data_IF_235026307265
#
_entry.id   IF_235026307265
#
_cell.length_a   1.000
_cell.length_b   1.000
_cell.length_c   1.000
_cell.angle_alpha   90.00
_cell.angle_beta   90.00
_cell.angle_gamma   90.00
#
_symmetry.space_group_name_H-M   'P 1'
#
loop_
_entity.id
_entity.type
_entity.pdbx_description
1 polymer ?
#
# COMPACT_ATOMS: atom_id res chain seq x y z
N UNK A 1 -4.25 2.55 6.85
CA UNK A 1 -3.04 2.43 7.06
C UNK A 1 -2.24 3.44 7.58
N UNK A 2 -2.41 5.02 7.05
CA UNK A 2 -2.08 6.31 7.18
C UNK A 2 -2.09 6.49 8.61
N UNK A 3 -2.98 6.41 9.10
CA UNK A 3 -3.53 6.08 10.83
C UNK A 3 -2.47 5.56 11.80
N UNK A 4 -2.34 4.14 11.26
CA UNK A 4 -1.35 3.12 11.74
C UNK A 4 0.22 3.34 11.67
N UNK A 5 0.66 4.37 10.12
CA UNK A 5 2.02 4.75 10.29
C UNK A 5 2.20 6.03 10.52
N UNK A 6 0.88 6.97 11.22
CA UNK A 6 1.17 8.26 12.62
C UNK A 6 0.97 7.46 13.88
N UNK A 7 0.40 6.55 14.02
CA UNK A 7 0.59 5.93 15.43
C UNK A 7 1.79 4.93 16.23
N UNK A 8 1.89 4.28 15.21
CA UNK A 8 2.69 2.87 15.58
C UNK A 8 4.26 3.83 14.75
N UNK A 9 4.59 4.42 14.58
CA UNK A 9 5.76 5.33 13.43
C UNK A 9 6.28 4.37 12.23
N UNK A 10 7.46 4.78 11.89
CA UNK A 10 8.00 4.55 10.30
C UNK A 10 8.10 2.68 10.14
N UNK A 11 8.80 2.38 11.60
CA UNK A 11 9.15 0.57 11.17
C UNK A 11 7.97 -0.07 10.93
N UNK A 12 6.91 0.19 11.69
CA UNK A 12 5.84 -0.48 11.68
C UNK A 12 4.82 -0.54 10.09
N UNK A 13 4.52 0.77 10.73
CA UNK A 13 4.54 1.88 8.99
C UNK A 13 4.70 1.02 7.62
N UNK A 14 6.19 0.94 7.44
CA UNK A 14 7.07 -0.12 6.39
C UNK A 14 6.42 -1.13 6.57
N UNK A 15 6.81 -2.03 7.60
CA UNK A 15 5.98 -3.50 7.56
C UNK A 15 5.05 -3.49 6.94
N UNK A 16 3.75 -2.46 7.35
CA UNK A 16 2.63 -2.93 7.27
C UNK A 16 2.17 -2.51 5.32
N UNK A 17 3.53 -1.28 4.45
CA UNK A 17 3.35 -0.91 3.89
C UNK A 17 4.23 -2.02 2.77
N UNK A 18 4.85 -2.76 2.99
CA UNK A 18 5.70 -3.19 1.95
C UNK A 18 4.81 -5.03 2.21
N UNK A 19 4.28 -5.05 3.05
CA UNK A 19 3.22 -6.70 2.59
C UNK A 19 1.83 -6.33 1.62
N UNK A 20 1.50 -5.04 2.28
CA UNK A 20 0.63 -4.79 1.18
C UNK A 20 1.00 -4.44 -0.64
N UNK A 21 1.78 -4.43 -0.52
CA UNK A 21 2.52 -4.01 -1.87
C UNK A 21 2.60 -5.63 -2.42
N UNK A 22 3.29 -6.32 -1.63
CA UNK A 22 3.40 -7.79 -2.13
C UNK A 22 2.06 -8.28 -2.13
N UNK A 23 1.18 -7.99 -1.55
CA UNK A 23 -0.31 -8.15 -1.93
C UNK A 23 -1.10 -7.81 -3.32
N UNK A 24 -0.73 -6.67 -3.40
CA UNK A 24 -1.02 -6.22 -4.83
C UNK A 24 0.18 -6.85 -5.98
N UNK A 25 1.11 -7.04 -5.85
CA UNK A 25 1.89 -7.21 -6.76
C UNK A 25 1.70 -8.87 -7.05
N UNK A 26 0.97 -9.59 -6.05
CA UNK A 26 0.64 -10.64 -6.42
C UNK A 26 -0.82 -10.73 -6.82
N UNK A 27 -1.34 -9.93 -6.88
CA UNK A 27 -3.08 -9.83 -6.95
C UNK A 27 -3.04 -9.33 -8.72
N UNK A 28 -1.90 -8.48 -8.94
CA UNK A 28 -1.82 -7.97 -10.14
C UNK A 28 -1.33 -8.65 -11.11
N UNK A 29 -0.25 -9.11 -10.80
CA UNK A 29 0.54 -10.66 -11.33
C UNK A 29 -0.37 -11.85 -11.85
N UNK A 30 -1.35 -12.28 -11.01
CA UNK A 30 -2.57 -13.01 -11.47
C UNK A 30 -3.43 -12.37 -11.65
N UNK A 31 -3.98 -11.13 -12.16
CA UNK A 31 -4.81 -10.83 -12.86
C UNK A 31 -4.54 -10.77 -14.78
N UNK A 32 -3.22 -10.36 -14.60
CA UNK A 32 -2.32 -10.66 -16.48
C UNK A 32 -2.34 -11.95 -16.73
N UNK A 33 -1.82 -13.06 -15.31
CA UNK A 33 -1.88 -14.37 -16.16
C UNK A 33 -3.04 -15.37 -16.41
N UNK A 34 -3.86 -14.80 -15.78
CA UNK A 34 -5.23 -15.23 -15.79
C UNK A 34 -6.08 -15.22 -16.68
N UNK A 35 -6.06 -13.64 -16.67
CA UNK A 35 -7.00 -13.15 -17.35
C UNK A 35 -8.85 -13.33 -18.02
N UNK A 36 -8.98 -13.81 -16.38
CA UNK A 36 -10.40 -14.46 -16.48
C UNK A 36 -11.73 -13.10 -16.32
N UNK A 37 -12.70 -13.45 -17.46
CA UNK A 37 -13.69 -12.61 -18.23
C UNK A 37 -14.21 -11.68 -17.03
N UNK A 38 -15.52 -10.92 -17.01
CA UNK A 38 -15.99 -10.13 -15.39
C UNK A 38 -17.16 -10.84 -15.75
N UNK A 39 -18.35 -11.29 -15.25
CA UNK A 39 -19.89 -11.55 -15.44
C UNK A 39 -20.48 -10.90 -16.50
N UNK A 40 -20.70 -9.57 -16.45
CA UNK A 40 -21.07 -8.90 -17.33
C UNK A 40 -20.15 -8.77 -18.75
N UNK A 41 -19.37 -9.55 -18.83
CA UNK A 41 -18.38 -9.40 -20.24
C UNK A 41 -18.54 -10.78 -20.91
N UNK A 42 -18.93 -11.70 -20.34
CA UNK A 42 -19.65 -13.22 -20.78
C UNK A 42 -21.15 -13.19 -20.61
N UNK A 43 -21.84 -12.71 -19.54
CA UNK A 43 -23.00 -12.77 -19.93
C UNK A 43 -23.88 -11.57 -20.15
N UNK A 44 -24.27 -10.92 -21.16
CA UNK A 44 -25.10 -9.54 -21.22
C UNK A 44 -26.51 -9.44 -20.30
N UNK A 45 -27.05 -10.55 -19.88
CA UNK A 45 -28.13 -10.35 -18.69
C UNK A 45 -27.52 -9.74 -17.52
N UNK A 46 -26.65 -9.54 -17.16
CA UNK A 46 -25.88 -9.14 -15.66
C UNK A 46 -25.86 -7.31 -16.21
N UNK A 47 -26.38 -6.92 -15.55
CA UNK A 47 -25.92 -5.23 -15.69
C UNK A 47 -24.79 -4.70 -14.47
N UNK A 48 -23.90 -4.06 -14.95
CA UNK A 48 -22.90 -3.79 -13.82
C UNK A 48 -23.04 -2.91 -13.54
N UNK A 49 -23.57 -2.74 -11.97
CA UNK A 49 -24.03 -1.38 -11.10
C UNK A 49 -22.55 -0.40 -10.56
N UNK A 50 -21.49 -1.02 -11.37
CA UNK A 50 -19.90 -0.38 -11.47
C UNK A 50 -19.15 -0.75 -12.40
N UNK A 51 -18.19 -0.26 -12.45
CA UNK A 51 -16.93 -0.19 -13.70
C UNK A 51 -15.99 -0.89 -13.17
N UNK A 52 -15.30 -1.61 -13.57
CA UNK A 52 -13.73 -1.93 -13.90
C UNK A 52 -13.39 -2.49 -14.77
N UNK A 53 -12.36 -1.93 -15.33
CA UNK A 53 -11.86 -2.21 -16.83
C UNK A 53 -10.86 -2.89 -16.66
N UNK A 54 -10.46 -3.86 -15.32
CA UNK A 54 -9.53 -4.95 -15.45
C UNK A 54 -10.24 -6.43 -15.73
N UNK A 55 -9.41 -7.28 -15.78
CA UNK A 55 -9.68 -8.90 -15.39
C UNK A 55 -10.61 -9.04 -13.84
N UNK A 56 -11.45 -10.54 -13.99
CA UNK A 56 -11.86 -10.40 -12.83
C UNK A 56 -11.50 -11.17 -11.80
N UNK A 57 -10.47 -12.16 -12.24
CA UNK A 57 -9.72 -13.04 -11.51
C UNK A 57 -8.18 -12.49 -10.93
N UNK A 58 -7.68 -12.57 -9.79
CA UNK A 58 -9.02 -12.59 -8.47
C UNK A 58 -9.71 -11.09 -8.43
N UNK A 59 -10.34 -10.69 -7.84
CA UNK A 59 -11.32 -10.07 -7.08
C UNK A 59 -10.28 -9.09 -6.02
N UNK A 60 -10.10 -7.80 -6.36
CA UNK A 60 -9.47 -7.05 -5.77
C UNK A 60 -10.31 -6.68 -4.51
N UNK A 61 -11.01 -6.47 -4.08
CA UNK A 61 -11.49 -5.68 -3.23
C UNK A 61 -11.90 -7.08 -2.05
N UNK A 62 -12.09 -8.64 -2.98
CA UNK A 62 -12.35 -9.66 -1.73
C UNK A 62 -10.66 -9.57 -0.95
N UNK A 63 -9.51 -9.58 -2.17
CA UNK A 63 -8.19 -9.51 -1.70
C UNK A 63 -7.69 -8.62 -0.50
N UNK A 64 -7.85 -7.40 -1.02
CA UNK A 64 -7.69 -6.32 -0.24
C UNK A 64 -8.51 -6.04 1.14
N UNK A 65 -9.96 -6.22 1.07
CA UNK A 65 -10.38 -6.32 2.72
C UNK A 65 -10.25 -7.34 3.38
N UNK A 66 -10.13 -8.51 2.94
CA UNK A 66 -9.01 -9.56 3.87
C UNK A 66 -7.66 -9.32 4.37
N UNK A 67 -7.23 -8.57 3.62
CA UNK A 67 -5.76 -8.41 3.68
C UNK A 67 -5.52 -7.58 4.63
N UNK A 68 -6.33 -6.30 5.11
CA UNK A 68 -6.70 -5.53 5.77
C UNK A 68 -7.01 -5.59 7.12
N UNK A 69 -7.93 -6.55 6.96
CA UNK A 69 -8.42 -7.34 8.30
C UNK A 69 -7.54 -8.38 8.98
N UNK A 70 -6.70 -9.17 8.29
CA UNK A 70 -6.01 -10.45 8.62
C UNK A 70 -4.51 -9.32 9.25
N UNK A 71 -4.30 -8.51 8.39
CA UNK A 71 -3.28 -7.58 8.92
C UNK A 71 -3.61 -7.23 10.11
N UNK A 72 -4.79 -6.16 10.51
CA UNK A 72 -4.73 -5.81 11.70
C UNK A 72 -5.16 -6.21 12.87
N UNK A 73 -6.11 -7.64 12.86
CA UNK A 73 -6.46 -8.58 13.62
C UNK A 73 -5.49 -9.13 14.20
N UNK A 74 -4.31 -9.17 13.01
CA UNK A 74 -2.29 -9.93 13.33
C UNK A 74 -1.99 -8.56 14.59
N UNK A 75 -2.01 -7.88 14.45
CA UNK A 75 -1.21 -6.74 14.75
C UNK A 75 -2.30 -6.15 16.12
N UNK A 76 -3.14 -6.01 16.03
CA UNK A 76 -3.70 -5.80 17.31
C UNK A 76 -3.93 -7.27 18.39
N UNK A 77 -4.22 -8.57 18.02
CA UNK A 77 -4.28 -9.37 19.09
C UNK A 77 -3.00 -10.26 19.05
N UNK A 78 -1.56 -10.01 18.48
CA UNK A 78 -0.12 -10.03 18.64
C UNK A 78 0.74 -9.29 17.72
N UNK A 79 0.56 -8.01 18.82
CA UNK A 79 1.61 -6.61 18.43
C UNK A 79 2.94 -7.33 19.25
N UNK A 80 4.07 -6.77 18.27
CA UNK A 80 5.57 -7.23 18.74
C UNK A 80 6.38 -6.82 19.72
N UNK A 81 7.25 -7.56 20.20
CA UNK A 81 7.75 -7.84 21.32
C UNK A 81 6.28 -7.71 22.67
N UNK A 82 5.84 -8.05 22.63
CA UNK A 82 4.11 -8.32 23.94
C UNK A 82 3.46 -9.64 23.76
N UNK A 83 3.80 -10.10 24.75
CA UNK A 83 3.68 -11.23 25.29
C UNK A 83 1.84 -11.61 25.54
N UNK A 84 1.36 -10.64 25.96
CA UNK A 84 0.13 -10.19 26.64
C UNK A 84 -0.85 -10.78 25.53
N UNK A 85 -1.34 -11.26 25.68
CA UNK A 85 -2.72 -12.57 24.87
C UNK A 85 -4.08 -11.42 25.58
N UNK A 86 -4.72 -11.09 24.82
CA UNK A 86 -6.05 -10.09 24.85
C UNK A 86 -6.80 -11.01 25.39
N UNK A 87 -7.71 -10.41 26.50
CA UNK A 87 -8.92 -11.20 26.79
C UNK A 87 -9.44 -12.00 25.66
N UNK A 88 -10.25 -13.00 25.58
CA UNK A 88 -11.06 -14.07 24.97
C UNK A 88 -11.82 -13.48 23.87
N UNK A 89 -13.19 -12.10 25.07
CA UNK A 89 -13.75 -11.49 24.38
C UNK A 89 -13.49 -10.75 23.34
N UNK A 90 -12.47 -9.71 23.09
CA UNK A 90 -11.53 -9.13 22.77
C UNK A 90 -11.42 -9.68 21.11
N UNK A 91 -10.81 -10.63 21.34
CA UNK A 91 -10.14 -11.79 20.05
C UNK A 91 -11.05 -12.19 19.65
N UNK A 92 -12.32 -12.14 20.00
CA UNK A 92 -13.42 -12.94 19.51
C UNK A 92 -14.49 -11.97 18.69
N UNK A 93 -14.50 -11.00 19.71
CA UNK A 93 -15.41 -9.11 18.84
C UNK A 93 -14.65 -8.90 17.72
N UNK A 94 -13.16 -9.00 17.34
CA UNK A 94 -12.57 -8.65 16.61
C UNK A 94 -12.22 -9.29 15.00
N UNK A 95 -12.55 -10.61 15.70
CA UNK A 95 -13.13 -11.61 14.51
C UNK A 95 -14.29 -11.36 14.09
N UNK A 96 -15.27 -11.49 14.68
CA UNK A 96 -16.71 -11.65 14.06
C UNK A 96 -16.82 -10.25 12.91
N UNK A 97 -16.15 -8.91 13.76
CA UNK A 97 -16.39 -7.92 12.69
C UNK A 97 -15.99 -7.75 11.65
N UNK A 98 -14.93 -8.54 11.70
CA UNK A 98 -13.01 -8.90 10.70
C UNK A 98 -13.93 -9.71 9.62
N UNK A 99 -14.63 -10.90 10.09
CA UNK A 99 -15.52 -11.77 8.92
C UNK A 99 -16.45 -11.39 8.34
N UNK A 100 -17.40 -10.41 9.42
CA UNK A 100 -18.49 -9.69 8.81
C UNK A 100 -18.14 -8.57 7.90
N UNK A 101 -17.05 -7.77 7.74
CA UNK A 101 -16.90 -7.05 6.84
C UNK A 101 -16.03 -7.59 5.87
N UNK A 102 -15.68 -8.66 5.60
CA UNK A 102 -14.99 -9.55 4.72
C UNK A 102 -16.50 -9.82 3.34
N UNK A 103 -17.20 -10.36 4.43
CA UNK A 103 -18.72 -11.03 3.98
C UNK A 103 -19.34 -9.70 3.16
N UNK A 104 -19.45 -8.90 3.72
CA UNK A 104 -20.18 -7.76 3.23
C UNK A 104 -19.78 -7.24 1.95
N UNK A 105 -17.96 -6.87 2.14
CA UNK A 105 -17.25 -6.67 0.53
C UNK A 105 -17.19 -7.84 -0.15
N UNK A 106 -17.75 -8.36 -0.35
CA UNK A 106 -17.73 -10.10 -1.24
C UNK A 106 -18.89 -10.01 -1.23
N UNK A 107 -19.95 -9.60 -0.86
CA UNK A 107 -21.24 -9.57 -1.49
C UNK A 107 -22.12 -8.96 -1.78
N UNK A 108 -21.05 -7.63 -1.79
CA UNK A 108 -20.89 -5.95 -2.72
C UNK A 108 -20.79 -6.48 -3.76
N UNK A 109 -19.57 -6.93 -4.07
CA UNK A 109 -18.89 -7.39 -5.43
C UNK A 109 -20.19 -8.13 -6.41
N UNK A 110 -20.26 -9.35 -5.77
CA UNK A 110 -21.31 -9.82 -6.50
C UNK A 110 -22.88 -9.30 -6.41
N UNK A 111 -23.01 -8.63 -5.97
CA UNK A 111 -24.22 -7.56 -6.23
C UNK A 111 -24.01 -6.52 -7.01
N UNK A 112 -23.65 -5.69 -7.04
CA UNK A 112 -22.82 -5.18 -8.62
C UNK A 112 -22.68 -5.42 -9.69
N UNK A 113 -22.92 -7.15 -9.98
CA UNK A 113 -22.14 -8.14 -11.20
C UNK A 113 -20.99 -7.81 -11.65
N UNK A 114 -19.76 -7.67 -11.14
CA UNK A 114 -18.53 -7.21 -10.88
C UNK A 114 -17.84 -8.37 -10.91
N UNK A 115 -17.92 -9.32 -9.82
CA UNK A 115 -17.00 -10.77 -10.17
C UNK A 115 -18.10 -11.82 -9.24
N UNK A 116 -17.68 -13.06 -10.29
CA UNK A 116 -18.04 -14.40 -9.91
C UNK A 116 -17.77 -14.74 -8.00
N UNK A 117 -18.03 -16.11 -7.86
CA UNK A 117 -17.88 -16.58 -6.53
C UNK A 117 -16.55 -17.08 -6.35
N UNK A 118 -16.06 -17.89 -7.68
CA UNK A 118 -14.40 -18.40 -7.55
C UNK A 118 -13.93 -17.16 -7.87
N UNK A 119 -13.92 -15.87 -8.52
CA UNK A 119 -12.80 -14.98 -8.04
C UNK A 119 -13.24 -14.32 -6.85
N UNK A 120 -14.29 -14.25 -6.02
CA UNK A 120 -13.61 -13.79 -4.65
C UNK A 120 -13.05 -14.99 -3.88
N UNK A 121 -13.62 -15.84 -4.08
CA UNK A 121 -12.75 -17.44 -3.09
C UNK A 121 -11.25 -17.12 -3.62
N UNK A 122 -10.84 -16.84 -4.78
CA UNK A 122 -9.32 -16.51 -4.99
C UNK A 122 -8.83 -15.54 -4.40
N UNK A 123 -9.26 -14.18 -4.30
CA UNK A 123 -8.93 -12.85 -4.14
C UNK A 123 -9.11 -13.35 -1.74
N UNK A 124 -10.07 -13.98 -1.68
CA UNK A 124 -9.84 -14.37 -0.11
C UNK A 124 -8.42 -15.07 -0.18
N UNK A 125 -8.39 -16.24 -0.37
CA UNK A 125 -6.99 -16.90 -0.35
C UNK A 125 -5.96 -16.42 -0.60
N UNK A 126 -5.92 -15.23 -1.48
CA UNK A 126 -4.86 -14.34 -1.39
C UNK A 126 -4.62 -13.57 -0.30
N UNK A 127 -5.63 -12.49 -0.09
CA UNK A 127 -5.76 -11.60 1.14
C UNK A 127 -5.33 -12.61 2.84
N UNK A 128 -6.10 -13.92 2.97
CA UNK A 128 -5.48 -14.37 4.06
C UNK A 128 -3.69 -15.24 4.23
N UNK A 129 -3.59 -15.51 2.93
CA UNK A 129 -1.87 -16.04 2.89
C UNK A 129 -0.79 -14.89 3.35
N UNK A 130 -0.89 -13.74 2.02
CA UNK A 130 0.17 -13.22 2.32
C UNK A 130 0.13 -12.51 3.60
N UNK A 131 -0.43 -12.21 4.52
CA UNK A 131 -0.63 -11.09 5.36
C UNK A 131 -0.02 -12.11 6.86
N UNK A 132 -0.79 -13.45 6.66
CA UNK A 132 -0.59 -14.63 7.35
C UNK A 132 1.17 -15.21 7.46
N UNK A 133 1.40 -15.42 6.37
CA UNK A 133 2.60 -15.57 6.14
C UNK A 133 4.08 -14.72 6.13
N UNK A 134 3.48 -13.24 6.07
CA UNK A 134 4.82 -12.67 6.88
C UNK A 134 4.37 -12.05 7.66
N UNK A 135 3.59 -12.26 8.82
CA UNK A 135 3.63 -11.83 9.87
C UNK A 135 3.83 -13.08 10.78
N UNK A 136 4.06 -14.77 10.13
CA UNK A 136 4.33 -15.76 10.98
C UNK A 136 5.98 -16.24 10.54
N UNK A 137 6.48 -15.54 9.25
CA UNK A 137 7.90 -15.86 9.15
C UNK A 137 8.72 -14.75 8.87
N UNK A 138 8.26 -13.99 8.21
CA UNK A 138 9.29 -12.61 7.94
C UNK A 138 8.91 -11.03 9.05
N UNK A 139 7.90 -11.00 9.37
CA UNK A 139 8.19 -10.58 10.52
C UNK A 139 9.31 -9.80 12.00
N UNK A 140 9.68 -10.80 12.49
CA UNK A 140 10.93 -10.37 13.15
C UNK A 140 12.28 -10.38 12.44
N UNK A 141 12.35 -10.49 11.25
CA UNK A 141 13.66 -10.58 10.74
C UNK A 141 13.44 -9.17 9.84
N UNK A 142 12.02 -8.35 9.89
CA UNK A 142 12.00 -7.40 8.68
C UNK A 142 12.38 -6.54 10.04
N UNK A 143 11.59 -6.20 11.54
CA UNK A 143 11.75 -5.86 12.28
C UNK A 143 13.09 -5.53 12.71
N UNK A 144 14.11 -6.56 13.12
CA UNK A 144 15.66 -6.46 13.14
C UNK A 144 16.17 -5.90 12.27
N UNK A 145 15.81 -5.96 10.69
CA UNK A 145 16.68 -5.35 9.55
C UNK A 145 16.30 -3.68 9.76
N UNK A 146 15.27 -3.36 9.94
CA UNK A 146 14.34 -2.08 10.49
C UNK A 146 15.45 -0.95 11.10
N UNK A 147 16.02 -1.97 12.39
CA UNK A 147 16.61 -1.42 13.32
C UNK A 147 17.70 -1.38 12.98
N UNK A 148 18.68 -2.57 12.51
CA UNK A 148 20.35 -2.56 12.18
C UNK A 148 20.28 -1.39 10.94
N UNK A 149 19.42 -0.76 9.84
CA UNK A 149 19.42 0.61 9.15
C UNK A 149 19.09 1.46 9.54
N UNK A 150 18.42 1.69 10.69
CA UNK A 150 17.97 2.83 11.48
C UNK A 150 19.08 3.47 12.07
N UNK A 151 20.00 2.33 12.65
CA UNK A 151 21.28 2.69 13.85
C UNK A 151 22.92 2.89 13.21
N UNK A 152 22.47 2.53 12.34
CA UNK A 152 24.07 2.31 10.90
C UNK A 152 24.19 4.02 10.50
N UNK A 153 25.44 5.00 10.86
CA UNK A 153 25.67 5.97 10.13
C UNK A 153 26.59 5.97 9.17
N UNK A 154 27.03 4.24 8.68
CA UNK A 154 28.25 4.13 7.79
C UNK A 154 27.49 4.23 6.27
N UNK A 155 27.99 5.54 5.56
CA UNK A 155 28.06 5.81 4.10
C UNK A 155 27.89 4.28 2.91
N UNK A 156 28.86 3.40 3.36
CA UNK A 156 28.94 1.83 2.80
C UNK A 156 28.09 1.25 2.64
N UNK A 157 27.55 1.37 3.83
CA UNK A 157 26.53 0.66 4.62
C UNK A 157 25.15 0.58 3.17
N UNK A 158 25.33 2.16 3.46
CA UNK A 158 23.40 2.68 2.81
C UNK A 158 23.31 2.75 1.36
N UNK A 159 25.15 2.80 0.75
CA UNK A 159 25.12 2.41 -1.06
C UNK A 159 24.76 0.89 -1.04
N UNK A 160 25.15 -0.03 0.30
CA UNK A 160 24.91 -1.30 -0.39
C UNK A 160 23.46 -1.64 -0.12
N UNK A 161 22.74 -0.84 0.77
CA UNK A 161 21.58 -1.20 0.82
C UNK A 161 20.46 -0.74 -0.21
N UNK A 162 21.17 0.47 -0.97
CA UNK A 162 20.21 1.01 -1.96
C UNK A 162 20.66 0.21 -3.01
N UNK A 163 21.60 -0.37 -3.55
CA UNK A 163 21.83 -0.92 -4.60
C UNK A 163 20.91 -2.23 -4.41
N UNK A 164 20.62 -3.11 -3.25
CA UNK A 164 20.11 -4.34 -2.91
C UNK A 164 18.30 -3.81 -3.05
N UNK A 165 18.00 -2.47 -2.70
CA UNK A 165 16.93 -2.31 -2.71
C UNK A 165 16.62 -2.03 -5.00
N UNK A 166 17.43 -1.46 -5.68
CA UNK A 166 17.26 -1.24 -6.82
C UNK A 166 17.03 -3.06 -8.04
N UNK A 167 17.75 -3.85 -7.37
CA UNK A 167 18.31 -5.29 -7.09
C UNK A 167 16.96 -5.35 -6.86
N UNK A 168 15.93 -5.72 -5.62
CA UNK A 168 14.46 -5.86 -5.35
C UNK A 168 13.69 -5.33 -6.34
N UNK A 169 14.00 -4.18 -6.73
CA UNK A 169 12.41 -4.19 -7.51
C UNK A 169 12.26 -4.66 -8.76
N UNK A 170 13.56 -4.66 -9.39
CA UNK A 170 13.58 -5.38 -10.89
C UNK A 170 13.01 -6.23 -10.74
N UNK A 171 13.59 -7.48 -9.76
CA UNK A 171 13.13 -8.60 -9.43
C UNK A 171 11.53 -8.72 -9.22
N UNK A 172 10.68 -7.46 -9.21
CA UNK A 172 9.19 -7.68 -8.43
C UNK A 172 8.99 -7.30 -10.10
N UNK A 173 9.71 -5.77 -10.75
CA UNK A 173 8.55 -5.90 -11.61
C UNK A 173 8.81 -6.63 -12.72
N UNK A 174 10.19 -7.41 -12.85
CA UNK A 174 10.37 -7.97 -14.38
C UNK A 174 9.22 -9.13 -14.44
N UNK A 175 9.01 -9.71 -13.26
CA UNK A 175 7.40 -10.60 -13.82
C UNK A 175 6.50 -10.37 -13.81
N UNK A 176 5.86 -9.00 -13.75
CA UNK A 176 5.01 -8.46 -14.28
C UNK A 176 5.10 -8.16 -15.39
N UNK A 177 6.31 -7.34 -15.47
CA UNK A 177 6.44 -6.65 -16.94
C UNK A 177 6.61 -8.22 -18.20
N UNK A 178 7.07 -9.04 -17.71
CA UNK A 178 6.77 -10.81 -18.47
C UNK A 178 5.85 -10.95 -18.60
N UNK A 179 4.39 -11.14 -17.37
CA UNK A 179 3.58 -11.81 -17.98
C UNK A 179 3.04 -10.85 -18.99
N UNK A 180 2.74 -9.39 -18.35
CA UNK A 180 2.41 -8.08 -19.67
C UNK A 180 2.73 -8.52 -20.97
N UNK A 181 3.97 -8.88 -21.53
CA UNK A 181 4.43 -9.19 -22.94
C UNK A 181 3.95 -10.23 -23.36
N UNK A 182 4.56 -11.40 -22.29
CA UNK A 182 3.43 -12.29 -22.58
C UNK A 182 1.78 -12.98 -22.94
N UNK A 183 1.06 -11.89 -22.26
CA UNK A 183 -0.30 -12.13 -22.32
C UNK A 183 -0.54 -11.04 -23.44
N UNK A 184 0.00 -9.79 -24.18
CA UNK A 184 -0.26 -9.18 -25.13
C UNK A 184 0.10 -9.78 -26.25
N UNK A 185 0.80 -10.91 -26.10
CA UNK A 185 1.44 -11.64 -27.69
C UNK A 185 0.44 -12.56 -27.75
N UNK A 186 -0.03 -13.14 -26.33
CA UNK A 186 -0.64 -14.75 -26.55
C UNK A 186 -1.91 -14.42 -26.73
N UNK A 187 -2.40 -13.66 -26.20
CA UNK A 187 -4.34 -13.40 -25.73
C UNK A 187 -4.47 -12.27 -26.19
N UNK A 188 -5.57 -12.14 -27.18
CA UNK A 188 -6.50 -11.27 -27.74
C UNK A 188 -7.61 -10.88 -26.73
N UNK A 189 -8.28 -9.94 -25.91
CA UNK A 189 -9.60 -10.16 -25.77
C UNK A 189 -10.78 -10.32 -26.43
N UNK A 190 -11.76 -11.34 -26.35
CA UNK A 190 -12.55 -11.43 -27.37
C UNK A 190 -13.68 -10.25 -27.75
N UNK A 191 -13.96 -10.00 -29.10
CA UNK A 191 -14.22 -8.19 -29.21
C UNK A 191 -15.82 -7.81 -28.72
N UNK A 192 -16.66 -9.22 -28.22
CA UNK A 192 -17.99 -9.05 -27.49
C UNK A 192 -17.35 -8.78 -25.79
N UNK A 193 -16.10 -9.26 -25.13
CA UNK A 193 -16.07 -8.79 -23.98
C UNK A 193 -15.67 -7.11 -24.05
N UNK A 194 -15.20 -6.59 -25.40
CA UNK A 194 -14.72 -5.20 -25.08
C UNK A 194 -16.08 -4.07 -25.24
N UNK A 195 -17.16 -4.84 -26.30
CA UNK A 195 -18.40 -4.26 -25.94
C UNK A 195 -19.18 -4.41 -25.64
N UNK A 196 -19.44 -5.52 -24.32
CA UNK A 196 -19.93 -5.24 -23.32
C UNK A 196 -19.78 -4.48 -21.91
N UNK A 197 -17.76 -4.18 -21.57
CA UNK A 197 -16.96 -3.43 -21.16
C UNK A 197 -17.68 -2.04 -21.52
N UNK A 198 -17.99 -1.65 -22.75
CA UNK A 198 -18.12 -0.43 -23.62
C UNK A 198 -19.69 -0.06 -23.48
N UNK A 199 -20.33 -0.92 -23.15
CA UNK A 199 -21.68 -0.78 -22.72
C UNK A 199 -22.09 -0.57 -21.23
N UNK A 200 -21.24 -1.01 -20.39
CA UNK A 200 -21.19 -0.95 -19.10
C UNK A 200 -20.72 0.24 -18.64
N UNK A 201 -19.96 0.67 -19.15
CA UNK A 201 -18.71 1.15 -18.42
C UNK A 201 -18.44 2.45 -19.83
N UNK A 202 -18.16 3.63 -19.04
CA UNK A 202 -17.41 4.83 -20.12
C UNK A 202 -16.31 4.54 -20.26
N UNK A 203 -16.28 4.62 -22.31
CA UNK A 203 -14.97 4.17 -22.64
C UNK A 203 -13.97 4.43 -22.12
N UNK A 204 -13.07 3.42 -21.67
CA UNK A 204 -11.89 3.65 -21.03
C UNK A 204 -10.58 3.78 -22.34
N UNK A 205 -10.05 4.69 -22.11
CA UNK A 205 -8.21 5.06 -22.78
C UNK A 205 -8.18 3.27 -22.73
N UNK A 206 -7.13 2.86 -23.64
CA UNK A 206 -6.96 1.37 -24.38
C UNK A 206 -6.07 0.85 -23.24
N UNK A 207 -5.13 1.67 -22.61
CA UNK A 207 -3.97 1.80 -21.67
C UNK A 207 -4.54 1.66 -19.97
N UNK A 208 -5.66 1.93 -20.23
CA UNK A 208 -6.55 1.89 -18.89
C UNK A 208 -7.71 0.26 -18.89
N UNK A 209 -7.51 -0.85 -19.67
CA UNK A 209 -8.12 -1.88 -19.60
C UNK A 209 -7.59 -2.90 -19.63
N UNK A 210 -7.87 -3.99 -18.83
CA UNK A 210 -7.41 -5.43 -19.34
C UNK A 210 -6.07 -5.55 -18.60
N UNK A 211 -5.30 -6.41 -19.57
CA UNK A 211 -3.73 -6.13 -18.84
C UNK A 211 -3.21 -4.59 -19.13
N UNK A 212 -3.16 -4.01 -19.95
CA UNK A 212 -2.86 -2.67 -20.05
C UNK A 212 -2.74 -2.10 -18.44
N UNK A 213 -3.74 -2.01 -17.80
CA UNK A 213 -4.05 -1.73 -16.46
C UNK A 213 -3.40 -2.24 -15.65
N UNK A 214 -3.42 -3.39 -15.77
CA UNK A 214 -2.26 -4.41 -15.06
C UNK A 214 -1.24 -4.12 -14.79
N UNK A 215 -0.32 -3.40 -16.02
CA UNK A 215 0.72 -3.00 -16.28
C UNK A 215 0.79 -1.73 -15.50
N UNK A 216 0.06 -1.01 -15.71
CA UNK A 216 -0.05 0.46 -14.58
C UNK A 216 -0.19 0.31 -13.19
N UNK A 217 -0.90 -0.73 -12.81
CA UNK A 217 -0.93 -1.40 -11.69
C UNK A 217 0.61 -1.74 -11.30
N UNK A 218 1.59 -2.55 -12.18
CA UNK A 218 3.03 -2.75 -11.43
C UNK A 218 3.50 -1.87 -11.39
N UNK A 219 3.43 -0.24 -11.68
CA UNK A 219 4.10 1.04 -11.03
C UNK A 219 4.38 1.03 -10.03
N UNK A 220 2.66 0.73 -9.12
CA UNK A 220 2.65 0.85 -7.75
C UNK A 220 3.56 0.48 -6.81
N UNK A 221 4.65 -0.90 -7.27
CA UNK A 221 6.09 -0.96 -6.37
C UNK A 221 6.76 -0.51 -6.09
N UNK A 222 6.87 0.88 -7.15
CA UNK A 222 7.79 1.83 -6.83
C UNK A 222 7.73 2.46 -5.33
N UNK A 223 6.14 2.58 -4.73
CA UNK A 223 6.32 2.84 -3.58
C UNK A 223 6.96 2.32 -2.11
N UNK A 224 7.22 0.85 -2.29
CA UNK A 224 8.05 0.49 -1.52
C UNK A 224 9.79 0.79 -1.49
N UNK A 225 9.89 0.92 -2.81
CA UNK A 225 11.18 1.78 -2.62
C UNK A 225 11.46 3.32 -2.63
N UNK A 226 10.58 4.04 -2.73
CA UNK A 226 10.40 5.31 -2.19
C UNK A 226 10.05 5.20 -0.81
N UNK A 227 9.25 4.09 0.29
CA UNK A 227 9.52 4.24 1.21
C UNK A 227 10.67 3.50 1.64
N UNK A 228 11.00 2.85 1.38
CA UNK A 228 12.80 2.30 2.05
C UNK A 228 13.86 3.56 1.78
N UNK A 229 13.90 4.12 0.34
CA UNK A 229 14.38 5.36 0.87
C UNK A 229 14.12 6.40 1.75
N UNK A 230 13.27 7.08 1.96
CA UNK A 230 12.72 7.82 3.06
C UNK A 230 12.93 7.43 4.25
N UNK A 231 12.81 6.00 4.52
CA UNK A 231 13.19 5.15 5.79
C UNK A 231 14.77 5.42 5.65
N UNK A 232 15.95 5.47 5.08
CA UNK A 232 17.12 5.79 5.16
C UNK A 232 17.30 7.31 5.66
N UNK A 233 16.74 8.12 4.76
CA UNK A 233 16.65 9.56 5.12
C UNK A 233 16.54 9.96 6.51
N UNK A 234 14.75 9.56 6.70
CA UNK A 234 14.39 9.33 8.11
C UNK A 234 15.53 9.00 8.99
N UNK A 235 16.41 7.81 9.58
CA UNK A 235 17.30 7.56 10.12
C UNK A 235 18.00 8.21 9.84
N UNK A 236 18.36 9.21 9.36
CA UNK A 236 19.78 10.37 9.36
C UNK A 236 19.80 11.87 10.35
N UNK A 237 18.41 11.91 9.86
CA UNK A 237 17.53 13.20 10.29
C UNK A 237 16.88 13.26 11.61
N UNK A 238 16.45 12.14 12.56
CA UNK A 238 15.71 12.27 13.57
C UNK A 238 16.66 11.60 14.60
N UNK A 239 16.68 12.82 15.59
CA UNK A 239 17.54 12.49 17.23
C UNK A 239 16.16 12.17 17.76
N UNK A 240 15.00 12.32 18.06
CA UNK A 240 14.32 11.95 18.95
C UNK A 240 13.85 10.49 18.21
N UNK A 241 14.34 9.84 19.42
CA UNK A 241 13.81 8.11 19.20
C UNK A 241 12.15 8.24 20.19
N UNK A 242 11.19 8.47 20.36
CA UNK A 242 9.88 8.46 20.80
C UNK A 242 9.57 7.36 20.84
N UNK A 243 9.09 6.71 21.86
CA UNK A 243 8.75 5.65 22.09
C UNK A 243 7.27 5.08 22.36
N UNK A 244 6.77 6.72 22.52
CA UNK A 244 4.92 6.84 22.00
C UNK A 244 4.83 8.67 22.13
N UNK A 245 4.43 8.20 21.24
CA UNK A 245 3.75 9.83 20.36
C UNK A 245 2.58 10.46 21.39
N UNK A 246 2.49 11.70 21.77
CA UNK A 246 1.34 12.14 22.39
C UNK A 246 0.24 12.64 21.22
N UNK A 247 -1.23 12.36 21.54
CA UNK A 247 -2.52 12.72 20.44
C UNK A 247 -2.12 14.03 19.64
N UNK A 248 -1.76 14.87 19.91
CA UNK A 248 -1.13 15.77 19.50
C UNK A 248 -0.55 15.83 18.12
N UNK A 249 0.60 15.00 18.58
CA UNK A 249 2.16 14.59 17.62
C UNK A 249 1.20 13.56 16.65
N UNK A 250 0.16 12.73 16.72
CA UNK A 250 -0.27 11.86 15.82
C UNK A 250 -1.24 12.71 15.10
N UNK A 251 -1.86 13.69 15.28
CA UNK A 251 -2.82 14.47 14.82
C UNK A 251 -1.87 15.24 13.24
N UNK A 252 -0.55 15.93 13.85
CA UNK A 252 0.16 16.06 13.09
C UNK A 252 0.74 15.64 11.95
N UNK A 253 1.19 14.55 12.51
CA UNK A 253 1.87 13.14 11.43
C UNK A 253 0.89 13.37 10.72
N UNK A 254 -0.15 12.67 11.06
CA UNK A 254 -1.60 12.39 10.25
C UNK A 254 -2.31 13.31 9.29
N UNK A 255 -2.32 14.98 9.83
CA UNK A 255 -2.66 15.89 8.85
C UNK A 255 -1.29 15.86 7.75
N UNK A 256 -0.08 15.72 8.08
CA UNK A 256 1.39 15.73 6.90
C UNK A 256 1.03 14.89 6.31
N UNK A 257 0.58 13.56 6.49
CA UNK A 257 0.54 12.26 5.67
C UNK A 257 -0.56 12.51 4.49
N UNK A 258 -1.62 12.93 5.11
CA UNK A 258 -2.88 13.81 4.05
C UNK A 258 -2.71 14.42 2.65
N UNK A 259 -1.98 15.51 3.23
CA UNK A 259 -0.94 16.37 2.80
C UNK A 259 -0.49 16.13 1.52
N UNK A 260 1.05 15.15 1.64
CA UNK A 260 1.60 14.90 0.76
C UNK A 260 1.15 13.63 -0.11
N UNK A 261 -0.07 13.09 0.61
CA UNK A 261 -0.74 12.13 -0.20
C UNK A 261 -1.69 12.50 -1.53
N UNK A 262 -2.34 14.12 -0.93
CA UNK A 262 -2.87 14.61 -1.86
C UNK A 262 -2.67 15.47 -2.94
N UNK A 263 -0.84 15.92 -3.02
CA UNK A 263 -0.11 16.50 -3.58
C UNK A 263 0.64 15.65 -4.75
N UNK A 264 0.71 14.53 -4.21
CA UNK A 264 0.99 13.38 -4.65
C UNK A 264 0.16 12.88 -5.77
N UNK A 265 -1.22 12.92 -5.45
CA UNK A 265 -2.38 12.65 -6.18
C UNK A 265 -2.21 13.31 -7.21
N UNK A 266 -2.35 14.81 -6.97
CA UNK A 266 -2.83 15.86 -7.48
C UNK A 266 -1.50 16.08 -8.94
N UNK A 267 -0.45 15.35 -8.55
CA UNK A 267 0.77 14.82 -9.74
C UNK A 267 0.33 13.99 -10.46
N UNK A 268 -0.16 12.93 -10.19
CA UNK A 268 -0.56 11.58 -10.49
C UNK A 268 -1.46 11.89 -11.71
N UNK A 269 -2.40 12.89 -10.78
CA UNK A 269 -3.84 13.57 -12.23
C UNK A 269 -3.62 14.30 -13.38
N UNK A 270 -2.26 15.07 -13.34
CA UNK A 270 -1.65 15.91 -14.31
C UNK A 270 -0.89 14.86 -15.46
N UNK A 271 -0.82 13.52 -15.17
CA UNK A 271 -0.42 12.30 -16.37
C UNK A 271 -1.27 12.06 -17.03
N UNK A 272 -1.89 12.19 -17.92
CA UNK A 272 -2.82 11.38 -18.92
C UNK A 272 -1.84 10.33 -19.35
N UNK A 273 -3.58 9.12 -19.72
CA UNK A 273 -3.03 7.82 -19.88
C UNK A 273 -3.13 7.70 -21.64
N UNK A 274 -3.44 8.84 -22.40
CA UNK A 274 -2.80 8.84 -23.98
C UNK A 274 -1.44 9.09 -24.04
N UNK A 275 -0.67 8.19 -23.44
CA UNK A 275 0.93 8.50 -23.71
C UNK A 275 1.39 7.41 -25.22
N UNK A 276 2.72 7.82 -25.58
CA UNK A 276 2.84 7.36 -26.66
C UNK A 276 3.36 5.94 -26.87
N UNK A 277 3.67 5.46 -25.34
CA UNK A 277 4.18 4.39 -25.02
C UNK A 277 3.59 3.45 -23.93
N UNK A 278 3.42 2.39 -23.60
CA UNK A 278 3.04 1.58 -22.60
C UNK A 278 3.85 2.00 -21.23
N UNK A 279 5.31 1.75 -21.66
CA UNK A 279 6.29 2.07 -20.68
C UNK A 279 6.41 3.45 -19.95
N UNK A 280 6.21 4.28 -20.81
CA UNK A 280 5.66 5.64 -20.61
C UNK A 280 4.79 6.06 -19.35
N UNK A 281 3.42 4.92 -20.01
CA UNK A 281 2.93 4.97 -18.44
C UNK A 281 3.06 4.11 -17.24
N UNK A 282 3.35 2.94 -17.63
CA UNK A 282 4.25 2.25 -16.55
C UNK A 282 5.07 3.22 -15.31
N UNK A 283 6.20 4.22 -16.23
CA UNK A 283 7.03 4.84 -15.54
C UNK A 283 6.42 6.42 -14.62
N UNK A 284 6.09 7.12 -15.86
CA UNK A 284 5.71 8.57 -15.50
C UNK A 284 4.23 8.49 -15.01
N UNK A 285 3.13 7.34 -15.18
CA UNK A 285 2.02 7.88 -14.20
C UNK A 285 1.58 6.91 -13.36
N UNK A 286 2.07 5.47 -13.61
CA UNK A 286 2.61 4.29 -12.21
C UNK A 286 3.82 4.31 -11.35
N UNK A 287 4.73 4.26 -12.06
CA UNK A 287 5.96 3.97 -10.93
C UNK A 287 6.20 5.56 -10.24
N UNK A 288 6.44 6.75 -10.72
CA UNK A 288 7.13 8.19 -10.30
C UNK A 288 5.69 8.20 -9.02
N UNK A 289 5.05 8.07 -9.58
CA UNK A 289 3.73 8.74 -8.86
C UNK A 289 3.67 7.62 -7.17
N UNK A 290 3.60 6.47 -7.50
CA UNK A 290 4.08 5.93 -6.36
C UNK A 290 4.88 5.74 -5.64
N UNK A 291 6.03 6.15 -6.19
CA UNK A 291 7.37 6.10 -5.49
C UNK A 291 7.35 7.78 -4.67
N UNK A 292 6.94 8.79 -4.89
CA UNK A 292 6.44 10.19 -4.45
C UNK A 292 6.32 9.92 -2.79
N UNK A 293 5.03 9.20 -2.80
CA UNK A 293 4.29 9.18 -1.46
C UNK A 293 5.16 8.43 -0.57
N UNK A 294 5.63 7.22 -0.85
CA UNK A 294 6.51 6.45 -0.47
C UNK A 294 7.66 7.10 0.38
N UNK A 295 8.52 7.81 -0.68
CA UNK A 295 9.40 8.35 -0.12
C UNK A 295 8.87 9.69 0.60
N UNK A 296 8.38 10.41 0.87
CA UNK A 296 7.52 11.68 1.53
C UNK A 296 7.12 11.41 2.66
N UNK A 297 5.95 9.99 2.91
CA UNK A 297 5.31 9.47 4.22
C UNK A 297 6.15 8.83 4.83
N UNK A 298 7.41 8.39 4.62
CA UNK A 298 8.51 7.91 5.49
C UNK A 298 9.86 9.02 5.56
N UNK A 299 10.03 10.13 5.02
CA UNK A 299 11.25 11.09 5.93
C UNK A 299 10.72 12.32 6.40
N UNK A 300 8.95 12.62 6.09
CA UNK A 300 8.62 14.16 6.30
C UNK A 300 8.46 14.33 7.64
N UNK A 301 7.47 13.03 8.30
CA UNK A 301 6.67 13.51 8.98
C UNK A 301 7.57 13.61 10.11
N UNK A 302 7.99 12.76 10.42
CA UNK A 302 8.69 12.63 11.45
C UNK A 302 9.52 14.18 11.98
N UNK A 303 10.48 14.56 10.81
CA UNK A 303 11.40 15.15 10.78
C UNK A 303 10.82 16.75 11.02
N UNK A 304 9.51 16.86 10.28
CA UNK A 304 8.44 18.01 10.66
C UNK A 304 8.42 17.94 12.00
N UNK A 305 7.64 17.22 13.10
CA UNK A 305 7.36 16.70 14.46
C UNK A 305 8.58 17.30 15.35
N UNK A 306 10.05 16.78 14.76
CA UNK A 306 10.86 16.58 15.72
C UNK A 306 11.75 18.32 15.69
N UNK A 307 11.38 18.97 14.41
CA UNK A 307 11.60 20.68 14.38
C UNK A 307 10.55 21.15 15.10
N UNK A 308 9.31 20.59 15.33
CA UNK A 308 8.42 21.79 15.68
C UNK A 308 8.60 21.33 16.92
N UNK A 309 8.86 20.29 17.80
CA UNK A 309 8.65 20.33 19.54
C UNK A 309 10.05 21.11 19.93
N UNK A 310 11.01 20.73 19.05
CA UNK A 310 12.25 21.95 19.63
C UNK A 310 12.22 23.18 19.58
N UNK A 311 11.38 23.71 18.46
CA UNK A 311 10.67 25.16 18.23
C UNK A 311 10.12 25.40 19.93
N UNK A 312 8.95 24.70 20.04
CA UNK A 312 8.24 24.58 21.36
C UNK A 312 8.82 24.68 22.36
N UNK A 313 10.11 23.92 22.54
CA UNK A 313 10.73 23.68 24.05
C UNK A 313 11.48 24.62 24.51
N UNK A 314 12.36 25.68 23.29
CA UNK A 314 13.19 26.58 23.11
C UNK A 314 12.02 27.74 23.39
N UNK A 315 10.58 27.87 22.95
CA UNK A 315 9.73 29.32 23.51
C UNK A 315 9.45 29.20 25.20
N UNK A 316 8.87 27.87 25.49
CA UNK A 316 8.70 27.04 26.97
C UNK A 316 9.80 27.85 27.79
N UNK A 317 11.15 27.43 27.26
CA UNK A 317 12.19 28.31 28.18
C UNK A 317 12.75 29.54 28.14
N UNK A 318 12.01 30.40 26.68
CA UNK A 318 12.33 31.84 27.04
C UNK A 318 11.30 32.46 27.96
N UNK A 319 9.82 31.58 28.32
CA UNK A 319 8.78 32.19 29.18
C UNK A 319 8.90 32.12 30.47
N UNK A 320 9.71 31.64 31.07
CA UNK A 320 10.03 31.15 32.50
C UNK A 320 10.44 32.51 33.14
N UNK A 321 9.85 33.54 33.90
CA UNK A 321 10.07 35.10 33.68
C UNK A 321 11.44 34.39 34.84
N UNK A 322 11.83 35.42 34.76
CA UNK A 322 13.47 36.09 35.70
C UNK A 322 12.85 36.13 36.92
N UNK A 323 11.95 35.30 37.83
CA UNK A 323 12.11 35.72 39.25
C UNK A 323 13.33 36.20 39.80
N UNK A 324 13.86 37.36 39.67
CA UNK A 324 14.60 38.02 40.42
C UNK A 324 14.47 37.51 41.76
N UNK A 325 15.07 36.85 42.65
CA UNK A 325 15.19 37.02 44.19
C UNK A 325 16.04 38.24 44.82
N UNK A 326 14.81 38.87 45.08
CA UNK A 326 14.99 40.23 45.99
C UNK A 326 15.34 39.20 47.19
N UNK A 327 16.42 39.21 47.30
CA UNK A 327 16.88 38.86 48.78
C UNK A 327 17.40 40.07 49.46
#
# INVERSE_FOLDING_TARGET
MLLLLAIKGVKAGFYIFSIWVINDYIKTLSKILIHDPRPHMVDDRINALSCSYEYGTPSGHACNSTFIFVLLFLEYNYPFGQEKQKSFAKYLISLILGVSFIFIMCYDRVYVGVHTIDQLILGIAIGLWVPLWFHCCYRNSIYKYLESIQNTGNRQFFIKVLMASLIFIVIILAPQVLAFVYTDQTFSPPQIWKERLNRNCIQPPLFNTFHYSGIYYAGSNGVILGAFIGLLIHGRSVHIKAKTYSILQVIIKYVTLIVILALCKAIDSLVPFDLPSIYLVLVLKGFIPSFLPGLLSFSIPDILLDRIILKMNKLSQVSEPLIEEKS
#
